data_IF_024182211619
#
_entry.id   IF_024182211619
#
_cell.length_a   1.000
_cell.length_b   1.000
_cell.length_c   1.000
_cell.angle_alpha   90.00
_cell.angle_beta   90.00
_cell.angle_gamma   90.00
#
_symmetry.space_group_name_H-M   'P 1'
#
loop_
_entity.id
_entity.type
_entity.pdbx_description
1 polymer ?
#
# COMPACT_ATOMS: atom_id res chain seq x y z
N UNK A 1 31.18 -35.21 13.31
CA UNK A 1 30.68 -35.04 12.08
C UNK A 1 29.43 -33.98 12.20
N UNK A 2 29.18 -32.94 11.70
CA UNK A 2 28.36 -31.59 12.15
C UNK A 2 27.38 -31.92 11.10
N UNK A 3 25.83 -31.81 11.53
CA UNK A 3 24.41 -31.84 11.55
C UNK A 3 24.04 -30.91 9.96
N UNK A 4 24.93 -30.47 8.99
CA UNK A 4 24.21 -29.63 8.33
C UNK A 4 22.57 -29.82 7.93
N UNK A 5 22.41 -28.73 8.89
CA UNK A 5 20.75 -28.60 8.74
C UNK A 5 20.65 -27.69 7.63
N UNK A 6 20.34 -28.54 6.52
CA UNK A 6 20.43 -27.80 5.01
C UNK A 6 19.06 -27.13 5.19
N UNK A 7 18.47 -25.85 5.74
CA UNK A 7 17.44 -25.46 4.90
C UNK A 7 17.18 -25.15 3.63
N UNK A 8 16.28 -26.02 3.31
CA UNK A 8 16.08 -26.24 1.60
C UNK A 8 14.71 -24.93 1.40
N UNK A 9 14.89 -24.09 0.62
CA UNK A 9 14.11 -23.25 0.36
C UNK A 9 13.28 -23.37 -0.71
N UNK A 10 12.01 -24.56 -0.18
CA UNK A 10 11.59 -24.95 -1.43
C UNK A 10 10.98 -23.58 -1.97
N UNK A 11 10.69 -23.40 -3.48
CA UNK A 11 10.49 -22.20 -3.98
C UNK A 11 8.57 -22.38 -4.19
N UNK A 12 8.34 -23.04 -3.76
CA UNK A 12 6.83 -23.63 -4.04
C UNK A 12 5.68 -22.73 -3.24
N UNK A 13 5.82 -22.20 -1.91
CA UNK A 13 4.94 -21.80 -1.30
C UNK A 13 4.76 -20.27 -1.45
N UNK A 14 5.95 -19.47 -2.07
CA UNK A 14 5.70 -18.45 -2.45
C UNK A 14 5.11 -18.22 -3.98
N UNK A 15 5.16 -18.94 -4.70
CA UNK A 15 4.50 -19.20 -5.96
C UNK A 15 2.97 -18.37 -6.01
N UNK A 16 1.93 -19.78 -5.04
CA UNK A 16 1.42 -19.81 -4.79
C UNK A 16 0.61 -18.68 -4.48
N UNK A 17 0.95 -17.88 -3.30
CA UNK A 17 0.14 -16.61 -2.33
C UNK A 17 0.83 -15.64 -2.94
N UNK A 18 1.52 -15.46 -4.69
CA UNK A 18 1.35 -14.04 -5.47
C UNK A 18 0.07 -13.84 -6.42
N UNK A 19 0.23 -15.67 -7.10
CA UNK A 19 -1.15 -15.92 -7.97
C UNK A 19 -2.35 -15.63 -7.08
N UNK A 20 -2.51 -16.38 -6.16
CA UNK A 20 -3.90 -15.76 -4.67
C UNK A 20 -3.85 -14.29 -4.99
N UNK A 21 -2.90 -13.37 -4.91
CA UNK A 21 -3.09 -11.80 -4.38
C UNK A 21 -3.38 -10.99 -5.64
N UNK A 22 -2.74 -11.52 -6.98
CA UNK A 22 -3.03 -11.35 -8.27
C UNK A 22 -4.44 -11.13 -8.60
N UNK A 23 -5.24 -12.38 -8.45
CA UNK A 23 -6.19 -13.05 -8.68
C UNK A 23 -7.36 -11.73 -8.18
N UNK A 24 -7.15 -11.90 -6.92
CA UNK A 24 -7.87 -11.17 -5.84
C UNK A 24 -8.19 -10.18 -6.23
N UNK A 25 -6.84 -9.35 -6.52
CA UNK A 25 -7.06 -7.61 -6.75
C UNK A 25 -7.41 -7.06 -7.92
N UNK A 26 -7.19 -8.07 -9.10
CA UNK A 26 -7.97 -8.20 -10.34
C UNK A 26 -9.37 -8.23 -10.05
N UNK A 27 -9.64 -9.18 -9.42
CA UNK A 27 -11.36 -9.06 -9.12
C UNK A 27 -11.83 -7.45 -8.58
N UNK A 28 -11.30 -7.35 -7.52
CA UNK A 28 -11.18 -5.86 -6.66
C UNK A 28 -12.19 -5.01 -8.11
N UNK A 29 -10.27 -4.77 -8.86
CA UNK A 29 -10.51 -3.28 -9.64
C UNK A 29 -11.76 -3.73 -10.72
N UNK A 30 -11.77 -5.19 -10.96
CA UNK A 30 -12.93 -5.55 -12.25
C UNK A 30 -14.31 -4.69 -11.64
N UNK A 31 -14.95 -5.14 -9.85
CA UNK A 31 -15.98 -5.16 -9.67
C UNK A 31 -16.27 -3.41 -9.81
N UNK A 32 -15.06 -2.83 -9.06
CA UNK A 32 -15.07 -1.48 -9.09
C UNK A 32 -15.54 -0.45 -10.51
N UNK A 33 -14.80 -0.98 -11.56
CA UNK A 33 -14.94 -0.52 -12.66
C UNK A 33 -15.90 -1.05 -13.14
N UNK A 34 -17.05 -2.16 -13.27
CA UNK A 34 -18.33 -2.52 -13.24
C UNK A 34 -18.83 -1.20 -12.88
N UNK A 35 -18.93 -1.17 -11.45
CA UNK A 35 -19.94 0.04 -10.83
C UNK A 35 -19.69 1.22 -11.47
N UNK A 36 -18.64 1.74 -11.70
CA UNK A 36 -18.65 3.14 -12.33
C UNK A 36 -18.42 2.99 -14.24
N UNK A 37 -18.69 2.19 -14.66
CA UNK A 37 -19.41 2.30 -15.85
C UNK A 37 -21.07 2.08 -16.05
N UNK A 38 -21.66 1.68 -14.86
CA UNK A 38 -23.09 1.34 -15.08
C UNK A 38 -23.61 2.83 -15.37
N UNK A 39 -24.09 2.44 -16.48
CA UNK A 39 -24.78 3.77 -16.95
C UNK A 39 -26.18 4.60 -15.88
N UNK A 40 -26.60 4.73 -14.92
CA UNK A 40 -27.25 4.87 -14.06
C UNK A 40 -26.06 5.88 -13.84
N UNK A 41 -25.08 5.54 -13.02
CA UNK A 41 -24.42 7.22 -12.72
C UNK A 41 -24.22 8.00 -13.28
N UNK A 42 -23.91 7.86 -14.41
CA UNK A 42 -23.69 8.98 -15.60
C UNK A 42 -25.42 9.51 -16.35
N UNK A 43 -25.92 9.45 -16.11
CA UNK A 43 -27.78 9.60 -16.61
C UNK A 43 -27.99 10.13 -15.28
N UNK A 44 -27.79 10.44 -14.17
CA UNK A 44 -28.42 12.05 -13.13
C UNK A 44 -27.31 13.02 -13.26
N UNK A 45 -26.54 13.41 -14.00
CA UNK A 45 -25.37 14.45 -14.10
C UNK A 45 -26.73 15.05 -15.04
N UNK A 46 -26.73 14.47 -16.16
CA UNK A 46 -27.56 15.47 -17.21
C UNK A 46 -29.05 15.90 -16.72
N UNK A 47 -29.67 15.25 -16.15
CA UNK A 47 -31.20 15.63 -15.38
C UNK A 47 -31.13 17.17 -14.87
N UNK A 48 -30.09 17.17 -14.26
CA UNK A 48 -30.27 18.32 -13.19
C UNK A 48 -30.06 19.72 -14.03
N UNK A 49 -29.35 19.87 -15.47
CA UNK A 49 -29.10 21.28 -16.04
C UNK A 49 -30.28 21.37 -17.31
N UNK A 50 -30.84 20.85 -17.80
CA UNK A 50 -32.52 21.14 -18.04
C UNK A 50 -33.60 21.88 -17.69
N UNK A 51 -33.57 21.96 -16.34
CA UNK A 51 -34.95 22.42 -15.44
C UNK A 51 -35.38 23.79 -14.86
N UNK A 52 -33.84 24.86 -15.56
CA UNK A 52 -33.86 26.10 -15.10
C UNK A 52 -33.62 27.19 -16.53
N UNK A 53 -34.40 26.86 -17.58
CA UNK A 53 -34.28 27.38 -18.35
C UNK A 53 -35.30 28.18 -19.23
N UNK A 54 -36.77 27.93 -18.90
CA UNK A 54 -37.63 28.17 -19.55
C UNK A 54 -38.77 28.59 -19.31
N UNK A 55 -38.80 29.88 -18.69
CA UNK A 55 -40.50 30.28 -18.09
C UNK A 55 -40.67 32.04 -18.36
N UNK A 56 -39.98 32.08 -19.61
CA UNK A 56 -40.71 33.93 -19.47
C UNK A 56 -40.92 34.13 -21.21
N UNK A 57 -42.22 34.64 -21.38
CA UNK A 57 -42.79 34.87 -22.13
C UNK A 57 -43.95 34.38 -22.99
N UNK A 58 -45.21 34.54 -22.58
CA UNK A 58 -46.61 35.85 -23.54
C UNK A 58 -47.43 36.56 -22.61
N UNK A 59 -47.43 37.67 -23.29
CA UNK A 59 -48.94 38.35 -22.52
C UNK A 59 -50.07 37.98 -23.96
N UNK A 60 -51.39 38.38 -23.48
CA UNK A 60 -52.42 38.39 -24.03
C UNK A 60 -53.81 39.13 -23.77
N UNK A 61 -53.90 40.58 -23.71
CA UNK A 61 -55.36 41.13 -23.63
C UNK A 61 -56.89 40.98 -23.52
N UNK A 62 -57.55 41.63 -22.90
CA UNK A 62 -58.41 41.48 -22.53
C UNK A 62 -59.84 41.13 -22.97
N UNK A 63 -61.19 40.11 -22.74
CA UNK A 63 -62.12 40.38 -23.08
C UNK A 63 -63.07 40.10 -21.92
N UNK A 64 -64.20 39.95 -21.20
CA UNK A 64 -65.28 39.61 -20.15
C UNK A 64 -66.52 38.65 -20.73
N UNK A 65 -66.38 37.54 -19.80
CA UNK A 65 -67.54 36.45 -19.66
C UNK A 65 -67.33 34.95 -20.22
N UNK A 66 -67.73 34.01 -19.46
CA UNK A 66 -68.28 34.43 -18.17
C UNK A 66 -66.89 33.22 -16.98
N UNK A 67 -66.11 33.83 -16.85
CA UNK A 67 -64.38 33.08 -16.98
C UNK A 67 -64.66 32.77 -15.29
N UNK A 68 -65.59 33.03 -14.39
CA UNK A 68 -65.47 33.32 -12.84
C UNK A 68 -65.55 31.57 -12.15
N UNK A 69 -66.07 30.60 -13.05
CA UNK A 69 -65.94 29.28 -12.74
C UNK A 69 -64.91 28.43 -13.58
N UNK A 70 -64.67 28.80 -14.59
CA UNK A 70 -63.60 28.37 -15.51
C UNK A 70 -62.08 28.81 -14.55
N UNK A 71 -61.53 30.02 -14.23
CA UNK A 71 -60.67 30.64 -13.01
C UNK A 71 -60.81 29.80 -11.61
N UNK A 72 -61.77 29.31 -11.06
CA UNK A 72 -61.76 28.63 -9.97
C UNK A 72 -61.26 27.15 -10.41
N UNK A 73 -61.79 26.94 -11.56
CA UNK A 73 -61.50 24.95 -11.86
C UNK A 73 -59.98 25.11 -11.92
N UNK A 74 -59.09 25.66 -12.42
CA UNK A 74 -57.58 26.30 -12.64
C UNK A 74 -57.33 26.25 -11.66
N UNK A 75 -57.85 27.39 -10.36
CA UNK A 75 -57.49 27.31 -9.02
C UNK A 75 -57.48 26.28 -8.65
N UNK A 76 -58.34 25.40 -8.42
CA UNK A 76 -58.47 24.25 -7.79
C UNK A 76 -57.19 23.10 -8.39
N UNK A 77 -57.17 23.14 -9.48
CA UNK A 77 -56.52 22.19 -10.55
C UNK A 77 -55.35 22.82 -10.25
N UNK A 78 -54.83 23.73 -9.93
CA UNK A 78 -53.16 24.02 -9.53
C UNK A 78 -53.02 23.61 -8.48
N UNK A 79 -53.82 23.99 -7.35
CA UNK A 79 -54.29 24.01 -5.62
C UNK A 79 -53.68 22.44 -5.63
N UNK A 80 -54.34 21.36 -6.45
CA UNK A 80 -54.20 20.26 -6.50
C UNK A 80 -53.00 19.52 -7.23
N UNK A 81 -52.72 20.21 -7.94
CA UNK A 81 -51.34 19.78 -8.86
C UNK A 81 -49.91 20.05 -8.19
N UNK A 82 -50.47 21.21 -7.58
CA UNK A 82 -49.25 21.29 -6.21
C UNK A 82 -49.07 20.44 -4.59
N UNK A 83 -50.03 20.07 -4.48
CA UNK A 83 -50.40 19.32 -3.36
C UNK A 83 -50.11 17.85 -3.32
N UNK A 84 -50.14 17.22 -5.19
CA UNK A 84 -49.83 15.92 -5.21
C UNK A 84 -47.98 16.16 -5.51
N UNK A 85 -47.55 17.62 -6.62
CA UNK A 85 -46.06 17.58 -5.95
C UNK A 85 -45.44 17.90 -5.30
N UNK A 86 -45.72 18.38 -4.07
CA UNK A 86 -45.64 18.80 -2.29
C UNK A 86 -45.66 16.96 -2.46
N UNK A 87 -46.42 16.27 -2.38
CA UNK A 87 -46.83 14.76 -1.93
C UNK A 87 -45.58 13.60 -2.49
N UNK A 88 -45.24 14.45 -3.49
CA UNK A 88 -44.10 13.20 -3.96
C UNK A 88 -42.96 13.59 -4.15
N UNK A 89 -42.70 15.28 -3.74
CA UNK A 89 -41.72 15.70 -3.43
C UNK A 89 -41.23 15.19 -1.82
N UNK A 90 -42.25 14.99 -1.50
CA UNK A 90 -42.02 14.16 -0.22
C UNK A 90 -41.65 12.88 0.45
N UNK A 91 -42.63 12.28 -0.45
CA UNK A 91 -42.07 11.16 -1.04
C UNK A 91 -40.76 10.71 -1.36
N UNK A 92 -40.09 11.57 -2.84
CA UNK A 92 -39.40 11.01 -3.31
C UNK A 92 -37.71 11.50 -2.24
N UNK A 93 -38.01 12.53 -1.40
CA UNK A 93 -36.98 13.17 -0.41
C UNK A 93 -36.69 11.71 0.63
N UNK A 94 -37.71 11.03 0.74
CA UNK A 94 -37.73 9.79 1.71
C UNK A 94 -37.33 8.62 1.35
N UNK A 95 -37.24 8.69 0.02
CA UNK A 95 -36.91 7.46 -1.03
C UNK A 95 -34.84 8.09 -0.98
N UNK A 96 -34.87 9.20 -1.00
CA UNK A 96 -33.31 9.43 -1.25
C UNK A 96 -32.42 9.67 0.12
N UNK A 97 -33.08 9.65 1.36
CA UNK A 97 -32.80 9.39 2.23
C UNK A 97 -32.37 8.29 3.37
N UNK A 98 -33.22 7.71 2.64
CA UNK A 98 -33.07 6.13 2.67
C UNK A 98 -31.54 5.18 1.99
N UNK A 99 -31.38 6.00 0.68
CA UNK A 99 -30.32 5.51 -0.35
C UNK A 99 -28.91 6.25 0.55
N UNK A 100 -29.69 6.97 1.08
CA UNK A 100 -27.65 7.76 1.71
C UNK A 100 -27.08 6.91 3.41
N UNK A 101 -28.70 6.24 3.61
CA UNK A 101 -27.82 5.65 5.23
C UNK A 101 -27.42 4.11 4.48
N UNK A 102 -27.77 3.53 3.46
CA UNK A 102 -27.18 2.06 2.50
C UNK A 102 -25.76 2.51 2.58
N UNK A 103 -25.50 3.49 1.62
CA UNK A 103 -24.41 4.32 1.68
C UNK A 103 -23.00 4.67 2.86
N UNK A 104 -23.92 4.76 3.80
CA UNK A 104 -22.84 4.77 5.30
C UNK A 104 -22.99 3.71 6.05
N UNK A 105 -23.45 2.41 5.51
CA UNK A 105 -23.18 1.21 6.14
C UNK A 105 -22.34 0.51 5.20
N UNK A 106 -22.32 0.91 4.15
CA UNK A 106 -21.59 0.45 2.89
C UNK A 106 -19.81 0.87 3.42
N UNK A 107 -19.95 2.54 3.99
CA UNK A 107 -18.52 3.13 4.32
C UNK A 107 -18.06 2.62 5.50
N UNK A 108 -19.17 2.46 6.28
CA UNK A 108 -18.96 1.79 7.93
C UNK A 108 -18.00 0.12 7.88
N UNK A 109 -18.68 -0.07 6.86
CA UNK A 109 -17.99 -1.77 7.09
C UNK A 109 -16.85 -2.15 6.34
N UNK A 110 -16.58 -0.79 5.45
CA UNK A 110 -15.40 -0.62 4.57
C UNK A 110 -13.94 -0.11 5.67
N UNK A 111 -14.13 0.47 6.45
CA UNK A 111 -13.59 1.53 7.70
C UNK A 111 -13.38 0.13 8.87
N UNK A 112 -14.51 -0.36 9.11
CA UNK A 112 -14.23 -1.69 10.12
C UNK A 112 -13.15 -3.07 9.34
N UNK A 113 -12.97 -3.28 7.84
CA UNK A 113 -12.40 -4.10 6.81
C UNK A 113 -10.72 -3.08 7.12
N UNK A 114 -10.64 -1.96 7.21
CA UNK A 114 -9.51 -1.17 7.32
C UNK A 114 -8.86 -1.06 8.50
N UNK A 115 -9.62 -1.04 9.82
CA UNK A 115 -9.26 -1.02 11.10
C UNK A 115 -8.24 -2.47 10.95
N UNK A 116 -9.38 -3.55 10.65
CA UNK A 116 -9.04 -5.06 11.07
C UNK A 116 -7.51 -5.24 10.38
N UNK A 117 -7.64 -4.80 9.34
CA UNK A 117 -6.22 -4.63 8.43
C UNK A 117 -5.15 -4.27 9.00
N UNK A 118 -5.60 -2.71 9.19
CA UNK A 118 -4.50 -1.57 9.92
C UNK A 118 -4.05 -2.74 11.33
N UNK A 119 -4.51 -2.80 11.93
CA UNK A 119 -4.02 -3.36 12.96
C UNK A 119 -3.55 -5.23 13.08
N UNK A 120 -3.99 -5.78 11.91
CA UNK A 120 -2.65 -7.25 11.91
C UNK A 120 -1.57 -6.14 11.17
N UNK A 121 -1.43 -5.33 10.37
CA UNK A 121 -0.34 -4.27 10.10
C UNK A 121 0.49 -4.01 11.15
N UNK A 122 0.52 -3.31 11.93
CA UNK A 122 0.54 -3.12 13.20
C UNK A 122 1.28 -4.48 13.96
N UNK A 123 0.63 -5.18 14.33
CA UNK A 123 1.19 -6.41 15.02
C UNK A 123 2.71 -6.89 14.33
N UNK A 124 2.15 -7.11 12.74
CA UNK A 124 3.45 -7.75 11.79
C UNK A 124 4.42 -6.53 11.80
N UNK A 125 4.44 -5.65 11.90
CA UNK A 125 5.40 -4.76 12.23
C UNK A 125 5.94 -4.60 13.62
N UNK A 126 5.20 -4.99 14.36
CA UNK A 126 6.03 -5.14 15.57
C UNK A 126 6.79 -6.45 15.95
N UNK A 127 5.99 -7.42 15.14
CA UNK A 127 6.86 -8.37 15.23
C UNK A 127 8.29 -8.53 14.52
N UNK A 128 8.45 -7.45 13.16
CA UNK A 128 9.39 -7.44 12.47
C UNK A 128 10.42 -6.84 13.00
N UNK A 129 10.02 -5.32 14.14
CA UNK A 129 10.75 -4.73 14.75
C UNK A 129 11.64 -5.57 15.81
N UNK A 130 10.94 -6.63 16.24
CA UNK A 130 12.04 -7.66 17.06
C UNK A 130 12.70 -8.21 16.39
N UNK A 131 12.16 -8.91 14.85
CA UNK A 131 12.86 -9.17 13.87
C UNK A 131 14.09 -8.66 13.80
N UNK A 132 13.87 -7.26 13.80
CA UNK A 132 15.42 -6.24 13.15
C UNK A 132 15.85 -6.14 14.39
N UNK A 133 15.62 -6.39 15.46
CA UNK A 133 16.76 -6.36 16.57
C UNK A 133 17.52 -7.75 16.49
N UNK A 134 16.66 -8.95 16.72
CA UNK A 134 17.57 -9.83 16.45
C UNK A 134 18.84 -9.90 15.25
N UNK A 135 18.18 -9.05 14.39
CA UNK A 135 19.49 -8.91 12.94
C UNK A 135 19.83 -8.12 12.97
N UNK A 136 19.67 -6.91 13.80
CA UNK A 136 21.04 -6.44 14.43
C UNK A 136 21.77 -7.08 14.79
N UNK A 137 21.94 -7.62 16.35
CA UNK A 137 21.94 -8.48 16.96
C UNK A 137 23.69 -9.28 16.30
N UNK A 138 22.95 -10.14 14.90
CA UNK A 138 23.25 -10.34 14.08
C UNK A 138 24.51 -10.22 13.56
N UNK A 139 24.03 -8.99 12.77
CA UNK A 139 24.27 -8.00 12.24
C UNK A 139 25.94 -7.80 13.20
N UNK A 140 25.83 -7.38 14.35
CA UNK A 140 27.26 -6.54 15.43
C UNK A 140 28.07 -8.07 15.93
N UNK A 141 27.43 -8.93 15.63
CA UNK A 141 28.37 -10.42 15.88
C UNK A 141 29.34 -10.70 14.53
N UNK A 142 28.55 -10.60 13.48
CA UNK A 142 29.64 -10.77 12.09
C UNK A 142 30.37 -9.93 11.87
N UNK A 143 30.11 -8.39 12.47
CA UNK A 143 31.30 -7.49 12.46
C UNK A 143 32.28 -7.62 13.38
N UNK A 144 31.96 -8.20 14.74
CA UNK A 144 33.15 -8.61 15.80
C UNK A 144 33.89 -9.64 15.12
N UNK A 145 33.46 -10.85 14.06
CA UNK A 145 33.98 -11.81 13.37
C UNK A 145 35.17 -11.16 12.07
N UNK A 146 34.50 -10.08 11.64
CA UNK A 146 34.85 -9.20 10.32
C UNK A 146 35.81 -8.58 11.33
N UNK A 147 35.86 -8.15 12.02
CA UNK A 147 37.37 -7.00 12.67
C UNK A 147 38.09 -7.96 13.45
N UNK A 148 37.88 -9.45 13.70
CA UNK A 148 39.15 -10.48 13.82
C UNK A 148 39.75 -10.69 12.96
N UNK A 149 38.66 -10.88 11.88
CA UNK A 149 39.29 -11.64 10.60
C UNK A 149 40.49 -10.70 10.47
N UNK A 150 40.13 -9.12 10.05
CA UNK A 150 41.19 -8.02 9.71
C UNK A 150 41.90 -7.90 10.50
N UNK A 151 42.02 -8.19 12.17
CA UNK A 151 43.33 -8.11 12.97
C UNK A 151 43.97 -9.37 12.70
N UNK A 152 43.47 -10.41 12.33
CA UNK A 152 44.29 -11.82 12.11
C UNK A 152 45.20 -11.90 10.51
N UNK A 153 44.21 -10.97 9.40
CA UNK A 153 44.87 -10.66 8.47
C UNK A 153 46.03 -9.67 8.60
N UNK A 154 45.74 -8.54 9.11
CA UNK A 154 47.03 -7.94 9.49
C UNK A 154 48.27 -8.30 10.35
N UNK A 155 47.79 -9.15 11.28
CA UNK A 155 48.87 -10.11 12.41
C UNK A 155 49.62 -11.27 11.03
N UNK A 156 48.84 -11.40 10.07
CA UNK A 156 49.33 -12.16 9.37
C UNK A 156 50.58 -11.48 8.44
N UNK A 157 49.76 -10.71 7.58
CA UNK A 157 50.79 -9.76 6.75
C UNK A 157 51.80 -9.22 7.24
N UNK A 158 51.75 -9.14 8.84
CA UNK A 158 52.99 -8.57 9.58
C UNK A 158 54.64 -9.58 9.81
N UNK A 159 53.35 -10.92 10.40
CA UNK A 159 54.23 -11.84 10.70
C UNK A 159 55.26 -12.77 9.53
N UNK A 160 54.97 -13.03 8.65
CA UNK A 160 55.13 -13.61 6.81
C UNK A 160 56.57 -13.16 7.03
N UNK A 161 56.60 -11.73 7.13
CA UNK A 161 57.68 -11.30 7.15
C UNK A 161 58.64 -11.32 7.71
N UNK A 162 58.53 -10.61 8.66
CA UNK A 162 59.40 -10.57 9.86
C UNK A 162 60.14 -12.11 10.85
N UNK A 163 59.75 -13.08 10.90
CA UNK A 163 60.29 -13.78 11.18
C UNK A 163 61.08 -14.73 10.31
N UNK A 164 60.67 -15.04 8.76
CA UNK A 164 61.34 -15.37 7.60
C UNK A 164 62.17 -14.89 7.33
N UNK A 165 62.80 -13.51 7.56
CA UNK A 165 63.82 -12.55 6.99
C UNK A 165 64.54 -12.53 8.18
N UNK A 166 64.40 -12.31 9.61
CA UNK A 166 65.22 -12.56 10.80
C UNK A 166 66.05 -13.94 10.71
N UNK A 167 65.57 -14.83 10.21
CA UNK A 167 66.31 -16.17 9.93
C UNK A 167 66.94 -16.26 8.61
N UNK A 168 66.55 -15.95 7.65
CA UNK A 168 67.53 -16.06 6.46
C UNK A 168 68.67 -14.73 6.80
N UNK A 169 68.39 -13.96 7.50
CA UNK A 169 69.46 -12.64 7.86
C UNK A 169 70.66 -13.70 9.26
N UNK A 170 69.98 -14.60 9.92
CA UNK A 170 70.72 -15.28 10.92
C UNK A 170 71.27 -16.37 10.30
N UNK A 171 70.62 -17.38 9.26
CA UNK A 171 71.48 -18.19 8.33
C UNK A 171 72.68 -17.55 7.43
N UNK A 172 72.27 -16.57 7.22
CA UNK A 172 73.35 -15.95 6.05
C UNK A 172 74.66 -15.71 6.90
N UNK A 173 74.12 -14.85 7.79
CA UNK A 173 75.57 -14.09 9.07
C UNK A 173 76.37 -15.49 9.32
N UNK A 174 75.38 -16.48 9.79
CA UNK A 174 76.39 -17.90 10.39
C UNK A 174 77.44 -18.63 8.99
N UNK A 175 76.52 -18.27 8.42
CA UNK A 175 77.41 -19.04 6.66
C UNK A 175 78.54 -18.03 6.35
N UNK A 176 78.24 -16.79 6.59
CA UNK A 176 79.75 -15.77 6.30
C UNK A 176 80.39 -15.68 7.41
N UNK A 177 80.14 -16.06 8.71
CA UNK A 177 80.96 -16.68 9.95
C UNK A 177 81.80 -18.01 9.51
N UNK A 178 81.28 -18.75 9.02
CA UNK A 178 82.01 -20.09 8.44
C UNK A 178 83.21 -20.04 7.55
N UNK A 179 83.02 -19.30 6.75
CA UNK A 179 83.51 -18.78 5.77
C UNK A 179 84.84 -17.95 5.99
N UNK A 180 84.54 -16.86 6.68
CA UNK A 180 85.61 -16.08 7.29
C UNK A 180 86.93 -17.16 7.94
N UNK A 181 86.07 -17.93 8.89
CA UNK A 181 86.71 -19.07 9.73
C UNK A 181 87.67 -19.83 9.33
N UNK A 182 87.34 -20.22 7.96
CA UNK A 182 88.33 -21.39 6.74
C UNK A 182 89.03 -20.51 6.23
N UNK A 183 88.49 -19.52 6.04
CA UNK A 183 89.68 -18.53 5.39
C UNK A 183 91.13 -17.98 6.37
N UNK A 184 90.48 -17.76 7.58
CA UNK A 184 91.86 -17.65 8.54
C UNK A 184 92.65 -19.16 8.87
N UNK A 185 91.85 -20.46 8.75
CA UNK A 185 92.27 -21.20 9.05
C UNK A 185 93.21 -22.02 7.76
N UNK A 186 92.60 -21.91 6.23
CA UNK A 186 93.60 -22.35 5.27
C UNK A 186 94.72 -21.21 4.78
#
# INVERSE_FOLDING_TARGET
NPHTFSVRLTPAPIRDGKRHFISNTRQIVKEMKEQMSSPAAVSQDRKNKKETGEHLGQGSVWQPGPDKYSRLDRHLQNANSHFIEEQQVQQQHQLIADQQDEQLELVSGTIGVLKNMSERIGMELDEQAVMLDDFSHEMDNTHSKLDNVMKKLAKVSHMTSDRRQWCAIGVLLALLLVVIVLFFIL
#
